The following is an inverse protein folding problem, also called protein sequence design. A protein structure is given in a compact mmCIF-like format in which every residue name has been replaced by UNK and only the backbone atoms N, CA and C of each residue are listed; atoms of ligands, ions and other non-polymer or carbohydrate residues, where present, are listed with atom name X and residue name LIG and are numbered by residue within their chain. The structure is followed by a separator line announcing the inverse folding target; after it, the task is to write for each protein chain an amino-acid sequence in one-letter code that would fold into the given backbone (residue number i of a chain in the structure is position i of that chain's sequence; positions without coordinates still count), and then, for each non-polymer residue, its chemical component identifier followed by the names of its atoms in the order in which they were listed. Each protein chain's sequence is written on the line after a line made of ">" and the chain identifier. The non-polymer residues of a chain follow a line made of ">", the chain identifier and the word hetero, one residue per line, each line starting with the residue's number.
data_IF_934021285233
#
_entry.id   IF_934021285233
#
_cell.length_a   1.000
_cell.length_b   1.000
_cell.length_c   1.000
_cell.angle_alpha   90.00
_cell.angle_beta   90.00
_cell.angle_gamma   90.00
#
_symmetry.space_group_name_H-M   'P 1'
#
loop_
_entity.id
_entity.type
_entity.pdbx_description
1 polymer ?
#
# COMPACT_ATOMS: atom_id res chain seq x y z
N UNK A 1 -25.57 6.93 5.12
CA UNK A 1 -25.86 6.99 6.49
C UNK A 1 -26.05 5.05 6.49
N UNK A 2 -25.96 4.85 8.50
CA UNK A 2 -26.70 3.67 9.22
C UNK A 2 -27.81 3.88 10.41
N UNK A 3 -29.14 2.62 10.08
CA UNK A 3 -29.40 2.48 11.35
C UNK A 3 -28.51 1.46 11.34
N UNK A 4 -28.36 1.52 13.03
CA UNK A 4 -27.27 0.19 13.64
C UNK A 4 -28.21 -0.67 14.54
N UNK A 5 -30.13 0.01 14.62
CA UNK A 5 -30.83 -0.60 15.12
C UNK A 5 -31.29 -1.71 14.50
N UNK A 6 -32.01 -1.40 13.25
CA UNK A 6 -32.33 -1.81 12.14
C UNK A 6 -31.15 -2.78 11.33
N UNK A 7 -30.45 -2.52 11.58
CA UNK A 7 -29.33 -3.23 10.24
C UNK A 7 -29.40 -2.31 8.90
N UNK A 8 -29.90 -1.44 9.00
CA UNK A 8 -30.29 -0.69 7.23
C UNK A 8 -29.00 0.05 7.31
N UNK A 9 -28.44 0.15 6.32
CA UNK A 9 -27.59 1.53 5.35
C UNK A 9 -28.31 2.17 4.08
N UNK A 10 -28.08 3.64 4.12
CA UNK A 10 -28.48 4.01 2.87
C UNK A 10 -27.02 4.43 2.11
N UNK A 11 -27.28 4.26 0.82
CA UNK A 11 -26.00 4.61 -0.03
C UNK A 11 -26.25 5.68 -0.88
N UNK A 12 -25.93 7.14 -0.87
CA UNK A 12 -25.70 8.43 -1.53
C UNK A 12 -25.05 8.10 -2.80
N UNK A 13 -25.90 7.95 -3.79
CA UNK A 13 -25.21 7.05 -4.73
C UNK A 13 -25.75 8.52 -5.85
N UNK A 14 -24.91 9.37 -6.64
CA UNK A 14 -25.78 10.42 -7.83
C UNK A 14 -26.08 9.54 -8.88
N UNK A 15 -26.89 9.87 -9.51
CA UNK A 15 -28.33 9.66 -10.38
C UNK A 15 -27.30 9.02 -11.27
N UNK A 16 -26.54 9.91 -11.88
CA UNK A 16 -25.43 9.17 -13.33
C UNK A 16 -24.46 8.18 -12.83
N UNK A 17 -23.92 8.35 -11.55
CA UNK A 17 -23.36 6.83 -11.85
C UNK A 17 -24.10 5.77 -10.84
N UNK A 18 -25.57 5.50 -10.50
CA UNK A 18 -26.10 4.45 -10.10
C UNK A 18 -25.72 3.16 -10.72
N UNK A 19 -25.56 2.75 -11.78
CA UNK A 19 -25.26 1.87 -12.78
C UNK A 19 -23.29 1.81 -13.01
N UNK A 20 -22.91 2.25 -12.44
CA UNK A 20 -21.50 2.30 -12.61
C UNK A 20 -21.11 1.38 -11.05
N UNK A 21 -20.70 0.15 -11.36
CA UNK A 21 -20.48 -0.69 -9.91
C UNK A 21 -19.14 -0.64 -9.26
N UNK A 22 -18.41 -0.27 -10.04
CA UNK A 22 -17.52 0.49 -8.48
C UNK A 22 -17.77 1.36 -7.68
N UNK A 23 -18.41 2.21 -8.09
CA UNK A 23 -19.19 3.61 -7.19
C UNK A 23 -20.13 2.70 -5.90
N UNK A 24 -21.42 2.29 -7.04
CA UNK A 24 -22.45 1.82 -6.06
C UNK A 24 -21.72 0.61 -4.91
N UNK A 25 -20.73 0.19 -5.49
CA UNK A 25 -20.16 -0.73 -4.29
C UNK A 25 -19.87 -0.11 -3.51
N UNK A 26 -19.11 0.90 -3.89
CA UNK A 26 -17.75 1.66 -2.82
C UNK A 26 -18.83 2.18 -1.62
N UNK A 27 -19.85 2.79 -2.09
CA UNK A 27 -21.37 3.16 -1.21
C UNK A 27 -21.65 2.07 -0.04
N UNK A 28 -21.45 1.04 -0.97
CA UNK A 28 -21.63 -0.12 -0.12
C UNK A 28 -20.92 -0.47 0.75
N UNK A 29 -19.68 -0.45 0.50
CA UNK A 29 -18.24 -0.45 1.70
C UNK A 29 -18.66 0.63 2.53
N UNK A 30 -19.13 1.55 2.61
CA UNK A 30 -19.78 2.80 3.87
C UNK A 30 -20.51 1.72 4.18
N UNK A 31 -21.89 1.01 3.68
CA UNK A 31 -22.61 0.66 4.20
C UNK A 31 -22.18 -0.84 5.68
N UNK A 32 -21.20 -1.02 5.11
CA UNK A 32 -20.34 -2.56 5.81
C UNK A 32 -19.49 -1.90 6.79
N UNK A 33 -18.92 -1.16 6.62
CA UNK A 33 -18.55 -0.31 7.28
C UNK A 33 -19.25 0.29 9.15
N UNK A 34 -19.92 0.74 8.42
CA UNK A 34 -21.35 1.83 9.80
C UNK A 34 -21.56 0.39 10.04
N UNK A 35 -21.70 -0.50 10.19
CA UNK A 35 -22.44 -2.15 10.46
C UNK A 35 -21.54 -2.48 11.55
N UNK A 36 -20.09 -2.78 11.30
CA UNK A 36 -19.38 -2.63 11.96
C UNK A 36 -18.68 -2.15 13.32
N UNK A 37 -19.46 -1.08 13.41
CA UNK A 37 -19.46 0.41 14.63
C UNK A 37 -18.45 0.51 15.27
N UNK A 38 -17.65 -0.14 15.18
CA UNK A 38 -16.15 0.03 16.07
C UNK A 38 -15.26 1.58 15.46
N UNK A 39 -15.29 1.52 14.09
CA UNK A 39 -14.39 2.22 13.59
C UNK A 39 -15.46 3.70 13.75
N UNK A 40 -16.35 3.81 13.61
CA UNK A 40 -17.42 4.67 13.61
C UNK A 40 -17.44 5.87 14.84
N UNK A 41 -17.55 7.27 14.77
CA UNK A 41 -17.46 8.22 15.67
C UNK A 41 -15.66 7.78 16.18
N UNK A 42 -14.61 7.42 15.17
CA UNK A 42 -13.11 7.35 15.99
C UNK A 42 -12.47 8.16 14.69
N UNK A 43 -12.06 9.52 15.42
CA UNK A 43 -11.90 10.64 14.06
C UNK A 43 -10.32 9.93 13.30
N UNK A 44 -9.55 8.82 13.96
CA UNK A 44 -8.31 8.78 13.64
C UNK A 44 -8.63 7.69 12.57
N UNK A 45 -10.02 6.78 11.98
CA UNK A 45 -10.34 6.10 11.35
C UNK A 45 -10.88 6.52 10.34
N UNK A 46 -10.95 7.73 10.19
CA UNK A 46 -12.22 8.65 9.45
C UNK A 46 -11.64 8.30 7.41
N UNK A 47 -10.52 8.76 7.46
CA UNK A 47 -9.43 8.62 6.10
C UNK A 47 -9.56 6.92 5.70
N UNK A 48 -9.67 6.22 6.48
CA UNK A 48 -9.66 5.00 6.07
C UNK A 48 -11.34 4.23 5.98
N UNK A 49 -12.41 4.83 6.06
CA UNK A 49 -13.17 4.76 5.55
C UNK A 49 -13.44 4.43 3.59
N UNK A 50 -12.62 5.88 2.93
CA UNK A 50 -12.69 5.53 1.63
C UNK A 50 -11.76 4.43 1.06
N UNK A 51 -10.78 4.10 2.22
CA UNK A 51 -9.69 3.19 1.53
C UNK A 51 -10.54 2.06 1.49
N UNK A 52 -11.30 1.76 2.52
CA UNK A 52 -11.95 0.14 3.03
C UNK A 52 -12.75 0.57 1.62
N UNK A 53 -13.86 1.51 1.51
CA UNK A 53 -14.95 1.49 0.53
C UNK A 53 -14.62 1.37 -1.18
N UNK A 54 -12.97 2.06 -1.17
CA UNK A 54 -12.47 1.44 -2.62
C UNK A 54 -12.09 0.20 -2.32
N UNK A 55 -11.43 -0.82 -1.22
CA UNK A 55 -11.17 -2.04 -1.28
C UNK A 55 -12.99 -3.22 -1.49
N UNK A 56 -13.44 -2.36 -1.11
CA UNK A 56 -14.81 -3.28 -1.32
C UNK A 56 -15.32 -3.26 -2.70
N UNK A 57 -15.13 -2.07 -3.21
CA UNK A 57 -15.83 -1.72 -4.73
C UNK A 57 -14.22 -2.72 -5.67
N UNK A 58 -13.22 -2.82 -5.47
CA UNK A 58 -12.21 -3.71 -6.17
C UNK A 58 -12.50 -4.76 -5.94
N UNK A 59 -12.52 -5.48 -4.88
CA UNK A 59 -12.74 -6.95 -4.64
C UNK A 59 -14.07 -7.07 -5.18
N UNK A 60 -15.37 -6.55 -5.14
CA UNK A 60 -16.42 -7.06 -6.25
C UNK A 60 -16.13 -7.15 -7.48
N UNK A 61 -15.32 -6.05 -7.61
CA UNK A 61 -14.88 -6.12 -9.19
C UNK A 61 -14.18 -7.61 -10.03
N UNK A 62 -13.26 -7.52 -9.17
CA UNK A 62 -12.13 -8.18 -9.60
C UNK A 62 -11.83 -9.72 -8.78
N UNK A 63 -12.06 -10.27 -7.56
CA UNK A 63 -12.33 -11.11 -6.82
C UNK A 63 -13.61 -12.24 -7.44
N UNK A 64 -12.73 -13.53 -7.40
CA UNK A 64 -13.53 -14.57 -7.51
C UNK A 64 -14.87 -15.33 -6.83
N UNK A 65 -14.69 -14.19 -5.45
CA UNK A 65 -15.64 -14.09 -4.36
C UNK A 65 -16.98 -13.90 -4.87
N UNK A 66 -16.88 -12.73 -5.67
CA UNK A 66 -18.05 -11.84 -6.13
C UNK A 66 -18.50 -12.38 -7.91
N UNK A 67 -17.79 -13.47 -8.14
CA UNK A 67 -17.77 -13.79 -9.60
C UNK A 67 -19.32 -14.09 -9.55
N UNK A 68 -20.03 -15.12 -8.83
CA UNK A 68 -21.19 -15.35 -9.41
C UNK A 68 -22.55 -14.36 -9.21
N UNK A 69 -21.76 -13.34 -8.07
CA UNK A 69 -23.32 -12.15 -8.10
C UNK A 69 -23.13 -11.37 -9.46
N UNK A 70 -21.84 -11.06 -9.61
CA UNK A 70 -21.59 -10.14 -11.28
C UNK A 70 -22.22 -11.07 -12.46
N UNK A 71 -21.95 -12.29 -12.80
CA UNK A 71 -22.36 -12.97 -13.17
C UNK A 71 -24.08 -13.35 -13.24
N UNK A 72 -24.42 -13.22 -11.99
CA UNK A 72 -26.08 -13.19 -11.93
C UNK A 72 -26.81 -11.53 -12.40
N UNK A 73 -25.71 -11.04 -12.11
CA UNK A 73 -26.34 -8.96 -13.07
C UNK A 73 -25.68 -8.35 -14.09
N UNK A 74 -25.39 -9.53 -14.99
CA UNK A 74 -25.13 -9.96 -16.19
C UNK A 74 -23.66 -8.73 -16.47
N UNK A 75 -22.44 -8.55 -15.12
CA UNK A 75 -21.62 -7.99 -15.11
C UNK A 75 -20.19 -8.73 -15.42
N UNK A 76 -19.53 -8.66 -16.20
CA UNK A 76 -17.99 -8.94 -16.88
C UNK A 76 -17.05 -8.86 -15.68
N UNK A 77 -16.15 -9.78 -15.34
CA UNK A 77 -14.63 -9.56 -14.61
C UNK A 77 -14.31 -8.58 -15.69
N UNK A 78 -13.83 -7.37 -15.19
CA UNK A 78 -12.89 -6.78 -15.92
C UNK A 78 -11.49 -6.55 -15.88
N UNK A 79 -11.06 -6.51 -16.94
CA UNK A 79 -9.59 -7.05 -17.71
C UNK A 79 -8.47 -6.14 -16.51
N UNK A 80 -9.07 -5.03 -15.91
CA UNK A 80 -8.05 -4.32 -15.07
C UNK A 80 -9.01 -4.28 -13.60
N UNK A 81 -7.94 -3.49 -12.54
CA UNK A 81 -8.20 -2.90 -11.18
C UNK A 81 -8.50 -1.35 -11.67
N UNK A 82 -8.94 -0.88 -10.95
CA UNK A 82 -9.32 0.43 -10.69
C UNK A 82 -8.14 0.94 -10.17
N UNK A 83 -7.05 0.74 -9.47
CA UNK A 83 -5.89 1.02 -9.17
C UNK A 83 -5.20 2.37 -9.78
N UNK A 84 -4.95 3.38 -9.07
CA UNK A 84 -4.02 4.44 -9.27
C UNK A 84 -2.76 4.29 -9.00
N UNK A 85 -2.17 3.68 -9.56
CA UNK A 85 -0.75 3.38 -9.41
C UNK A 85 0.48 4.30 -9.64
N UNK A 86 0.03 5.61 -10.56
CA UNK A 86 0.33 6.68 -10.88
C UNK A 86 0.55 7.46 -9.58
N UNK A 87 -0.85 7.50 -8.40
CA UNK A 87 -0.81 8.47 -7.20
C UNK A 87 -0.22 7.35 -6.54
N UNK A 88 -0.62 5.89 -6.58
CA UNK A 88 0.14 5.29 -5.26
C UNK A 88 1.71 4.93 -4.85
N UNK A 89 2.11 5.03 -5.90
CA UNK A 89 3.52 4.73 -6.76
C UNK A 89 4.24 5.62 -6.67
N UNK A 90 3.72 6.87 -7.58
CA UNK A 90 4.41 7.94 -7.72
C UNK A 90 4.38 8.61 -6.11
N UNK A 91 3.49 8.79 -5.45
CA UNK A 91 3.47 9.30 -3.82
C UNK A 91 3.86 8.58 -3.21
N UNK A 92 4.20 7.43 -3.26
CA UNK A 92 4.33 6.50 -2.01
C UNK A 92 5.53 6.57 -0.60
N UNK A 93 5.56 7.93 -1.09
CA UNK A 93 6.82 8.97 0.31
C UNK A 93 5.56 9.59 0.99
N UNK A 94 4.08 9.69 0.96
CA UNK A 94 3.68 10.38 1.51
C UNK A 94 3.17 9.49 2.80
N UNK A 95 2.68 9.79 3.62
CA UNK A 95 2.03 8.70 4.66
C UNK A 95 1.13 7.84 4.29
N UNK A 96 1.45 6.61 5.03
CA UNK A 96 0.77 5.29 4.41
C UNK A 96 -1.25 5.70 4.04
N UNK A 97 -1.46 6.35 4.84
CA UNK A 97 -3.06 6.73 4.89
C UNK A 97 -2.78 8.59 5.28
N UNK A 98 -3.03 9.19 3.92
CA UNK A 98 -3.21 10.68 4.11
C UNK A 98 -4.79 11.33 3.89
N UNK A 99 -5.36 12.01 4.80
CA UNK A 99 -6.75 12.79 4.02
C UNK A 99 -6.86 13.92 3.90
N UNK A 100 -5.57 14.52 3.74
CA UNK A 100 -5.55 16.44 3.19
C UNK A 100 -6.23 15.92 1.53
N UNK A 101 -6.95 17.18 2.21
CA UNK A 101 -7.88 17.60 1.19
C UNK A 101 -6.58 17.97 -0.68
N UNK A 102 -6.83 17.24 -1.75
CA UNK A 102 -6.73 17.36 -3.08
C UNK A 102 -5.37 16.93 -3.27
N UNK A 103 -4.26 16.69 -1.72
CA UNK A 103 -2.89 15.99 -2.06
C UNK A 103 -2.97 14.79 -1.27
N UNK A 104 -3.58 14.14 -0.46
CA UNK A 104 -4.31 12.78 0.13
C UNK A 104 -4.10 11.56 -0.90
N UNK A 105 -4.09 10.67 -0.39
CA UNK A 105 -3.80 9.25 -1.44
C UNK A 105 -5.21 8.16 -0.30
N UNK A 106 -6.07 8.60 0.37
CA UNK A 106 -6.88 7.68 1.26
C UNK A 106 -7.86 7.39 0.21
N UNK A 107 -8.12 7.97 -0.85
CA UNK A 107 -8.87 6.54 -2.06
C UNK A 107 -7.98 5.96 -3.03
N UNK A 108 -6.83 6.03 -2.78
CA UNK A 108 -5.73 4.83 -3.27
C UNK A 108 -5.09 4.59 -2.65
N UNK A 109 -4.87 4.17 -1.33
CA UNK A 109 -4.68 3.72 -0.29
C UNK A 109 -5.02 2.41 0.16
N UNK A 110 -5.96 1.85 -0.46
CA UNK A 110 -6.75 0.38 -0.75
C UNK A 110 -5.67 -0.80 -0.96
N UNK A 111 -4.22 -0.32 -1.95
CA UNK A 111 -3.48 -2.09 -2.19
C UNK A 111 -3.08 -2.20 -0.63
N UNK A 112 -3.02 -1.48 0.33
CA UNK A 112 -2.71 -2.03 1.29
C UNK A 112 -3.31 -3.18 1.73
N UNK A 113 -4.78 -2.58 2.04
CA UNK A 113 -5.80 -3.63 2.57
C UNK A 113 -6.12 -4.91 1.79
N UNK A 114 -5.92 -4.81 0.21
CA UNK A 114 -5.33 -6.01 -0.74
C UNK A 114 -4.13 -6.55 -0.24
N UNK A 115 -2.96 -6.39 0.02
CA UNK A 115 -2.14 -6.72 0.48
C UNK A 115 -2.33 -7.18 1.70
N UNK A 116 -2.89 -6.91 2.69
CA UNK A 116 -2.88 -7.61 4.08
C UNK A 116 -4.30 -9.00 4.00
N UNK A 117 -4.82 -8.87 2.58
CA UNK A 117 -6.20 -9.81 2.45
C UNK A 117 -5.67 -10.85 1.64
N UNK A 118 -4.75 -10.63 0.59
CA UNK A 118 -4.29 -12.15 0.00
C UNK A 118 -3.04 -12.99 0.42
N UNK A 119 -2.23 -11.59 1.46
CA UNK A 119 -1.31 -12.60 2.48
C UNK A 119 -0.03 -13.06 1.57
N UNK A 120 0.80 -12.30 0.67
CA UNK A 120 1.36 -12.94 0.04
C UNK A 120 3.28 -13.71 0.66
N UNK A 121 2.89 -13.03 1.85
CA UNK A 121 4.26 -12.88 2.63
C UNK A 121 3.93 -14.26 3.56
N UNK A 122 2.71 -14.97 3.56
CA UNK A 122 2.37 -15.83 4.93
C UNK A 122 2.44 -15.66 6.27
N UNK A 123 2.23 -14.00 7.06
CA UNK A 123 2.41 -13.43 8.34
C UNK A 123 1.21 -13.61 8.78
N UNK A 124 1.08 -14.72 9.70
CA UNK A 124 -0.12 -15.03 10.73
C UNK A 124 -1.19 -14.20 11.16
N UNK A 125 -1.86 -14.90 11.23
CA UNK A 125 -3.22 -14.06 11.46
C UNK A 125 -3.73 -12.98 10.22
N UNK A 126 -2.97 -12.65 9.29
CA UNK A 126 -3.50 -12.28 8.05
C UNK A 126 -4.22 -13.11 6.74
N UNK A 127 -4.94 -12.49 6.24
CA UNK A 127 -5.62 -13.43 5.34
C UNK A 127 -6.84 -13.31 4.61
N UNK A 128 -7.79 -13.49 4.08
CA UNK A 128 -9.04 -13.62 3.26
C UNK A 128 -10.06 -12.63 4.57
N UNK A 129 -10.04 -12.72 5.76
CA UNK A 129 -10.93 -12.41 6.61
C UNK A 129 -10.36 -11.15 7.30
N UNK A 130 -8.85 -10.84 6.97
CA UNK A 130 -8.24 -9.77 7.63
C UNK A 130 -9.10 -8.28 8.21
N UNK A 131 -9.84 -7.73 6.81
CA UNK A 131 -10.26 -6.51 6.65
C UNK A 131 -11.51 -6.96 7.81
N UNK A 132 -12.28 -7.83 7.85
CA UNK A 132 -12.93 -8.13 8.93
C UNK A 132 -12.48 -8.14 9.91
N UNK A 133 -11.28 -8.94 10.47
CA UNK A 133 -11.09 -8.80 11.66
C UNK A 133 -10.74 -7.36 12.26
N UNK A 134 -9.80 -6.48 11.59
CA UNK A 134 -9.81 -5.39 11.68
C UNK A 134 -10.50 -4.14 12.07
N UNK A 135 -12.05 -4.59 11.93
CA UNK A 135 -13.07 -3.84 12.36
C UNK A 135 -13.76 -4.98 13.67
N UNK A 136 -13.57 -5.99 13.67
CA UNK A 136 -14.66 -6.46 15.03
C UNK A 136 -13.73 -6.67 16.20
N UNK A 137 -12.35 -6.47 16.10
CA UNK A 137 -10.99 -5.98 16.88
C UNK A 137 -10.22 -5.27 17.10
N UNK A 138 -10.74 -3.90 16.44
CA UNK A 138 -10.62 -2.72 16.62
C UNK A 138 -11.11 -2.38 18.66
N UNK A 139 -10.75 -1.65 19.35
CA UNK A 139 -10.84 -1.30 20.42
C UNK A 139 -11.97 -0.28 20.63
N UNK A 140 -12.84 -0.70 20.89
CA UNK A 140 -14.14 0.65 21.02
C UNK A 140 -13.52 1.74 21.52
N UNK A 141 -13.72 2.99 21.16
CA UNK A 141 -13.44 4.34 21.82
C UNK A 141 -11.93 4.49 22.51
N UNK A 142 -11.16 3.81 21.10
CA UNK A 142 -9.88 3.74 21.57
C UNK A 142 -9.26 5.35 20.54
N UNK A 143 -10.14 5.09 19.48
CA UNK A 143 -9.43 6.15 18.91
C UNK A 143 -8.28 6.06 18.15
N UNK A 144 -7.68 4.44 17.59
CA UNK A 144 -6.22 4.08 17.17
C UNK A 144 -6.47 4.05 15.99
N UNK A 145 -5.39 4.47 15.01
CA UNK A 145 -5.31 4.07 13.68
C UNK A 145 -5.56 2.40 13.83
N UNK A 146 -6.28 2.16 12.48
CA UNK A 146 -6.49 0.64 11.99
C UNK A 146 -4.73 -0.45 12.10
N UNK A 147 -3.96 0.54 11.70
CA UNK A 147 -2.52 0.01 12.36
C UNK A 147 -2.40 -0.89 13.48
N UNK A 148 -3.07 -0.47 14.03
CA UNK A 148 -2.90 -0.67 16.12
C UNK A 148 -3.86 -1.91 15.73
N UNK A 149 -4.83 -2.19 15.59
CA UNK A 149 -5.44 -3.63 15.13
C UNK A 149 -5.03 -4.35 14.19
N UNK A 150 -4.25 -3.84 13.01
CA UNK A 150 -3.04 -5.02 12.41
C UNK A 150 -2.14 -5.61 13.20
N UNK A 151 -1.30 -4.87 14.33
CA UNK A 151 -0.60 -5.13 15.02
C UNK A 151 -1.45 -5.92 15.86
N UNK A 152 -2.69 -5.95 16.16
CA UNK A 152 -3.52 -7.01 17.67
C UNK A 152 -3.54 -8.51 16.40
N UNK A 153 -4.05 -8.17 15.13
CA UNK A 153 -4.61 -9.21 14.41
C UNK A 153 -3.63 -10.06 13.85
N UNK A 154 -2.18 -9.48 13.40
CA UNK A 154 -1.25 -10.00 13.32
C UNK A 154 -0.11 -10.49 14.14
N UNK A 155 -0.15 -11.82 14.13
CA UNK A 155 0.32 -12.50 15.10
C UNK A 155 1.98 -13.14 15.14
N UNK A 156 2.76 -12.43 13.97
CA UNK A 156 3.80 -12.99 13.60
C UNK A 156 4.45 -12.20 13.25
N UNK A 157 4.12 -10.65 13.03
CA UNK A 157 5.45 -9.40 12.47
C UNK A 157 4.76 -8.75 13.24
N UNK A 158 5.92 -7.48 13.52
CA UNK A 158 5.45 -6.33 13.55
C UNK A 158 4.95 -5.28 12.12
N UNK A 159 3.84 -4.83 12.51
CA UNK A 159 3.13 -3.47 11.17
C UNK A 159 4.54 -3.08 10.71
N UNK A 160 5.72 -2.59 11.00
CA UNK A 160 7.05 -1.98 10.46
C UNK A 160 6.99 -3.27 9.45
N UNK A 161 7.33 -4.37 9.75
CA UNK A 161 7.89 -5.41 8.87
C UNK A 161 7.28 -5.86 7.67
N UNK A 162 5.10 -6.04 7.52
CA UNK A 162 4.08 -5.95 7.07
C UNK A 162 4.24 -4.33 6.13
N UNK A 163 4.01 -3.57 6.71
CA UNK A 163 4.61 -2.58 5.45
C UNK A 163 5.44 -2.38 4.81
N UNK A 164 6.76 -2.71 5.35
CA UNK A 164 8.04 -2.68 4.39
C UNK A 164 7.81 -3.92 3.37
N UNK A 165 7.13 -5.43 3.50
CA UNK A 165 7.10 -6.20 2.72
C UNK A 165 5.92 -5.59 1.31
N UNK A 166 5.06 -5.21 2.40
CA UNK A 166 3.90 -4.21 1.51
C UNK A 166 4.31 -3.67 0.26
N UNK A 167 5.66 -2.42 0.53
CA UNK A 167 6.27 -1.41 -0.03
C UNK A 167 7.24 -2.46 -1.44
N UNK A 168 7.79 -3.48 -0.68
CA UNK A 168 8.83 -4.35 -1.40
C UNK A 168 8.04 -4.84 -2.10
N UNK A 169 7.16 -5.28 -2.09
CA UNK A 169 5.95 -5.69 -3.58
C UNK A 169 5.18 -5.16 -4.11
N UNK A 170 4.61 -4.00 -4.10
CA UNK A 170 4.83 -2.44 -4.53
C UNK A 170 5.54 -2.04 -5.30
N UNK A 171 6.70 -2.81 -5.50
CA UNK A 171 8.17 -2.75 -7.01
C UNK A 171 7.26 -2.64 -7.91
N UNK A 172 6.74 -3.82 -7.60
CA UNK A 172 5.69 -4.41 -9.05
C UNK A 172 3.87 -4.84 -9.14
N UNK A 173 4.17 -4.69 -7.74
CA UNK A 173 2.48 -4.14 -7.69
C UNK A 173 1.97 -6.06 -7.71
N UNK A 174 3.07 -6.89 -7.38
CA UNK A 174 2.89 -8.36 -6.68
C UNK A 174 2.30 -8.55 -5.34
N UNK A 175 0.95 -8.23 -4.96
CA UNK A 175 0.54 -8.22 -3.92
C UNK A 175 -0.43 -9.42 -4.42
N UNK A 176 -0.66 -10.06 -5.14
CA UNK A 176 -1.50 -11.39 -5.26
C UNK A 176 -3.31 -10.82 -5.83
N UNK A 177 -2.51 -9.74 -7.00
CA UNK A 177 -3.96 -9.00 -7.53
C UNK A 177 -3.65 -8.95 -8.82
N UNK A 178 -3.96 -9.37 -10.09
CA UNK A 178 -3.25 -9.79 -11.09
C UNK A 178 -3.81 -8.62 -12.23
N UNK A 179 -4.93 -8.04 -11.76
CA UNK A 179 -5.70 -6.80 -12.98
C UNK A 179 -4.65 -5.46 -12.43
N UNK A 180 -4.27 -5.64 -10.97
CA UNK A 180 -3.82 -4.58 -10.55
C UNK A 180 -1.86 -4.55 -10.90
N UNK A 181 -1.63 -5.40 -11.18
CA UNK A 181 -0.01 -5.62 -11.28
C UNK A 181 -0.47 -5.45 -13.21
N UNK A 182 -1.53 -5.61 -14.00
CA UNK A 182 -1.62 -5.45 -15.26
C UNK A 182 -1.53 -4.11 -15.59
N UNK A 183 -2.62 -2.83 -14.86
CA UNK A 183 -2.46 -1.51 -14.61
C UNK A 183 -1.12 -1.07 -14.30
N UNK A 184 -0.33 -2.02 -13.27
CA UNK A 184 1.20 -1.14 -13.00
C UNK A 184 1.64 -1.42 -14.49
N UNK A 185 2.28 -3.01 -15.11
CA UNK A 185 3.08 -3.29 -16.00
C UNK A 185 2.75 -1.84 -17.43
N UNK A 186 1.49 -1.85 -17.56
CA UNK A 186 1.17 -0.82 -18.79
C UNK A 186 1.30 0.72 -18.90
N UNK A 187 1.05 1.20 -17.40
CA UNK A 187 1.42 2.18 -16.90
C UNK A 187 3.20 2.91 -16.05
N UNK A 188 3.52 1.81 -16.13
CA UNK A 188 4.67 2.02 -15.30
C UNK A 188 5.89 3.34 -15.55
N UNK A 189 5.90 3.46 -16.64
CA UNK A 189 6.43 4.21 -17.95
C UNK A 189 5.73 5.93 -17.37
N UNK A 190 4.71 5.74 -16.83
CA UNK A 190 4.34 7.23 -16.83
C UNK A 190 4.65 7.77 -14.72
N UNK A 191 4.67 6.54 -14.45
CA UNK A 191 5.17 7.07 -12.76
C UNK A 191 6.46 7.54 -12.36
N UNK A 192 6.20 8.11 -11.32
CA UNK A 192 7.42 9.07 -10.96
C UNK A 192 8.09 8.42 -9.90
N UNK A 193 9.03 7.97 -10.49
CA UNK A 193 9.75 7.58 -9.70
C UNK A 193 11.37 8.40 -9.34
N UNK A 194 11.48 10.03 -9.00
CA UNK A 194 12.44 10.44 -9.39
C UNK A 194 12.68 11.38 -7.85
N UNK A 195 12.95 10.37 -6.75
CA UNK A 195 12.97 10.01 -5.26
C UNK A 195 14.25 10.49 -4.84
N UNK A 196 15.28 10.53 -5.62
CA UNK A 196 16.29 10.66 -5.34
C UNK A 196 17.68 11.75 -6.42
N UNK A 197 18.47 12.11 -6.04
CA UNK A 197 19.19 12.59 -6.65
C UNK A 197 20.80 12.12 -6.87
N UNK A 198 22.11 11.59 -7.94
CA UNK A 198 22.89 11.14 -7.92
C UNK A 198 24.09 12.49 -6.74
N UNK A 199 24.95 11.84 -5.93
CA UNK A 199 25.74 12.81 -5.39
C UNK A 199 27.30 12.80 -6.15
N UNK A 200 27.55 11.36 -7.15
CA UNK A 200 28.44 11.49 -8.01
C UNK A 200 29.25 9.93 -7.22
N UNK A 201 29.62 9.29 -8.10
CA UNK A 201 30.36 7.94 -7.40
C UNK A 201 29.72 7.08 -7.57
N UNK A 202 28.01 6.45 -7.44
CA UNK A 202 27.31 5.45 -7.26
C UNK A 202 26.89 6.02 -6.19
N UNK A 203 26.88 7.25 -5.71
CA UNK A 203 26.30 7.21 -4.03
C UNK A 203 25.28 8.49 -4.40
N UNK A 204 23.84 8.52 -3.68
CA UNK A 204 22.83 8.97 -3.88
C UNK A 204 21.96 9.41 -2.71
N UNK A 205 21.21 10.56 -2.56
CA UNK A 205 20.75 11.45 -1.74
C UNK A 205 19.17 11.07 -1.64
N UNK A 206 18.03 11.25 -0.96
CA UNK A 206 16.62 11.27 -0.98
C UNK A 206 16.80 12.66 -1.23
N UNK A 207 15.83 12.87 -2.17
CA UNK A 207 15.22 14.76 -2.11
C UNK A 207 14.57 15.32 -1.25
N UNK A 208 14.84 16.38 -0.52
CA UNK A 208 14.08 16.37 0.56
C UNK A 208 12.49 16.57 0.65
N UNK A 209 12.04 16.90 -0.89
CA UNK A 209 9.88 17.05 -1.25
C UNK A 209 9.66 15.48 -1.12
N UNK A 210 10.41 13.92 -1.53
CA UNK A 210 10.48 12.78 -1.45
C UNK A 210 10.96 12.05 -0.17
N UNK A 211 11.43 12.70 1.23
CA UNK A 211 11.43 11.65 1.72
C UNK A 211 10.34 10.60 2.28
N UNK A 212 10.74 9.48 2.85
CA UNK A 212 9.55 8.52 3.31
C UNK A 212 9.40 9.31 4.46
N UNK A 213 7.68 9.44 4.34
CA UNK A 213 6.69 9.89 5.56
C UNK A 213 6.20 8.25 6.31
N UNK A 214 5.64 8.99 7.54
CA UNK A 214 5.17 7.57 8.26
C UNK A 214 4.60 6.41 7.90
N UNK A 215 5.04 5.05 7.51
CA UNK A 215 4.52 4.19 6.89
C UNK A 215 4.84 4.66 5.42
N UNK A 216 5.39 5.49 4.85
CA UNK A 216 5.49 5.60 3.12
C UNK A 216 7.15 5.12 3.27
N UNK A 217 7.09 5.10 1.58
CA UNK A 217 8.30 4.76 0.79
C UNK A 217 8.54 5.22 0.09
N UNK A 218 10.25 4.88 -0.86
CA UNK A 218 10.63 5.37 -2.12
C UNK A 218 11.19 4.18 -2.69
N UNK A 219 9.86 4.09 -3.60
CA UNK A 219 10.35 2.80 -4.94
C UNK A 219 11.02 3.36 -6.41
N UNK A 220 12.65 2.82 -6.23
CA UNK A 220 13.86 3.48 -6.63
C UNK A 220 14.02 1.90 -8.20
N UNK A 221 13.24 2.19 -9.25
CA UNK A 221 13.76 1.05 -10.06
C UNK A 221 15.51 1.78 -10.68
N UNK A 222 16.04 0.40 -10.57
CA UNK A 222 17.40 0.63 -10.95
C UNK A 222 17.64 0.51 -12.45
N UNK A 223 18.50 0.90 -13.08
CA UNK A 223 19.24 0.95 -14.81
C UNK A 223 20.13 0.23 -14.45
N UNK A 224 20.10 -0.61 -15.83
CA UNK A 224 20.82 -1.78 -16.24
C UNK A 224 21.81 -2.44 -14.82
N UNK A 225 20.43 -2.87 -14.21
CA UNK A 225 21.30 -4.03 -13.18
C UNK A 225 22.01 -5.29 -13.83
N UNK A 226 23.17 -5.17 -13.30
CA UNK A 226 24.07 -6.41 -14.25
C UNK A 226 24.83 -6.98 -12.76
N UNK A 227 24.89 -8.58 -13.03
CA UNK A 227 26.11 -8.91 -12.14
C UNK A 227 25.28 -9.31 -10.43
N UNK A 228 26.54 -8.61 -9.64
CA UNK A 228 25.82 -8.57 -8.25
C UNK A 228 25.63 -6.76 -8.27
N UNK A 229 24.59 -6.62 -8.24
CA UNK A 229 23.94 -5.46 -7.73
C UNK A 229 23.92 -4.89 -5.46
N UNK A 230 24.97 -4.21 -5.26
CA UNK A 230 25.09 -3.83 -3.77
C UNK A 230 24.46 -2.74 -3.54
N UNK A 231 23.76 -2.52 -1.84
CA UNK A 231 23.69 -1.05 -1.84
C UNK A 231 24.29 -1.26 -0.04
N UNK A 232 24.23 -0.03 0.68
CA UNK A 232 24.47 0.34 1.43
C UNK A 232 23.82 1.29 1.72
N UNK A 233 22.61 1.79 2.46
CA UNK A 233 21.67 2.63 2.98
C UNK A 233 22.63 3.56 4.39
N UNK A 234 22.31 4.84 4.20
CA UNK A 234 23.23 5.77 5.58
C UNK A 234 22.13 6.57 5.77
N UNK A 235 21.01 6.21 7.29
CA UNK A 235 20.30 7.04 8.04
C UNK A 235 20.20 7.20 9.44
N UNK A 236 19.50 8.37 10.18
CA UNK A 236 19.95 8.05 11.62
C UNK A 236 18.38 7.81 11.56
N UNK A 237 17.24 7.58 10.72
CA UNK A 237 16.09 6.96 11.40
C UNK A 237 16.17 5.63 10.85
N UNK A 238 14.66 5.25 11.27
CA UNK A 238 14.29 3.43 11.33
C UNK A 238 13.53 3.47 9.97
N UNK A 239 14.56 2.58 9.07
CA UNK A 239 14.02 2.55 7.83
C UNK A 239 13.91 0.69 7.59
N UNK A 240 12.78 0.32 6.79
CA UNK A 240 13.19 -0.96 6.22
C UNK A 240 13.62 -1.20 4.75
N UNK A 241 14.32 -1.91 4.15
CA UNK A 241 14.67 -2.03 2.61
C UNK A 241 15.18 -2.90 1.89
N UNK A 242 14.63 -3.16 1.05
CA UNK A 242 14.76 -4.42 -0.02
C UNK A 242 15.43 -3.92 -1.39
N UNK A 243 16.24 -4.96 -1.64
CA UNK A 243 16.50 -5.13 -3.19
C UNK A 243 15.44 -6.48 -3.59
N UNK A 244 14.10 -5.93 -4.93
CA UNK A 244 13.40 -6.48 -5.90
C UNK A 244 13.99 -6.51 -6.76
N UNK A 245 13.50 -8.13 -6.82
CA UNK A 245 14.24 -8.37 -8.20
C UNK A 245 13.18 -9.08 -9.02
N UNK A 246 12.49 -9.18 -10.36
CA UNK A 246 11.60 -9.42 -10.88
C UNK A 246 12.79 -10.07 -12.43
N UNK A 247 11.82 -11.19 -12.43
CA UNK A 247 11.95 -12.07 -13.91
C UNK A 247 11.41 -12.13 -15.07
N UNK A 248 11.39 -11.13 -16.15
CA UNK A 248 10.95 -10.22 -17.16
C UNK A 248 9.69 -11.08 -17.97
N UNK A 249 10.53 -11.98 -17.83
CA UNK A 249 9.54 -12.99 -18.68
C UNK A 249 9.00 -14.27 -17.95
N UNK A 250 9.24 -14.56 -16.66
CA UNK A 250 8.40 -15.59 -15.49
C UNK A 250 7.20 -14.58 -14.95
N UNK A 251 7.08 -13.39 -14.58
CA UNK A 251 6.95 -12.68 -13.58
C UNK A 251 7.57 -12.82 -12.22
N UNK A 252 8.28 -13.86 -12.10
CA UNK A 252 8.81 -14.21 -10.64
C UNK A 252 9.47 -13.15 -9.96
N UNK A 253 8.85 -13.02 -8.39
CA UNK A 253 10.17 -12.23 -7.98
C UNK A 253 10.15 -12.34 -7.00
N UNK A 254 11.72 -11.76 -6.58
CA UNK A 254 12.38 -12.13 -5.30
C UNK A 254 12.21 -11.16 -4.25
N UNK A 255 12.82 -11.24 -2.78
CA UNK A 255 12.78 -9.61 -2.41
C UNK A 255 14.35 -10.45 -1.18
N UNK A 256 14.48 -9.71 -1.18
CA UNK A 256 15.96 -9.42 -0.68
C UNK A 256 15.92 -8.37 0.59
N UNK A 257 16.22 -8.50 2.00
CA UNK A 257 15.86 -7.88 3.16
C UNK A 257 17.52 -6.87 3.11
N UNK A 258 17.37 -5.39 3.22
CA UNK A 258 19.00 -5.18 3.30
C UNK A 258 19.22 -4.91 5.31
N UNK A 259 19.01 -5.78 5.91
CA UNK A 259 19.34 -5.87 7.38
C UNK A 259 20.68 -5.12 7.77
N UNK A 260 20.21 -4.12 8.93
CA UNK A 260 20.77 -2.95 9.20
C UNK A 260 21.05 -1.87 8.03
N UNK A 261 20.29 -1.76 6.73
CA UNK A 261 20.46 -0.90 5.71
C UNK A 261 21.50 -1.62 4.49
N UNK A 262 21.91 -2.32 4.68
CA UNK A 262 23.09 -3.27 3.36
C UNK A 262 23.10 -4.64 2.78
N UNK A 263 23.33 -4.58 1.91
CA UNK A 263 22.58 -5.88 1.38
C UNK A 263 23.27 -5.54 0.25
N UNK A 264 23.32 -6.83 -1.10
CA UNK A 264 23.27 -7.41 -2.12
C UNK A 264 22.35 -8.56 -3.00
N UNK A 265 22.70 -8.49 -4.06
CA UNK A 265 21.57 -9.35 -5.01
C UNK A 265 21.90 -9.76 -6.14
N UNK A 266 22.60 -10.98 -6.38
CA UNK A 266 22.68 -11.22 -8.32
C UNK A 266 21.35 -10.90 -9.28
N UNK A 267 21.70 -10.31 -10.11
CA UNK A 267 20.60 -9.77 -11.03
C UNK A 267 21.20 -10.47 -12.55
N UNK A 268 20.45 -11.50 -13.30
CA UNK A 268 20.71 -12.70 -14.31
C UNK A 268 19.95 -11.29 -15.90
N UNK A 269 20.78 -12.27 -16.93
CA UNK A 269 19.95 -11.90 -18.11
C UNK A 269 18.24 -11.84 -17.84
N UNK A 270 17.48 -10.74 -18.21
CA UNK A 270 16.06 -11.27 -18.85
C UNK A 270 15.23 -10.79 -17.07
N UNK A 271 16.18 -10.44 -16.00
CA UNK A 271 15.78 -9.59 -14.78
C UNK A 271 16.36 -7.97 -14.72
N UNK A 272 14.95 -7.51 -14.01
CA UNK A 272 14.89 -5.93 -13.44
C UNK A 272 14.95 -5.86 -12.30
N UNK A 273 15.59 -4.63 -11.73
CA UNK A 273 15.05 -4.58 -9.56
C UNK A 273 14.94 -3.17 -9.72
N UNK A 274 14.67 -2.93 -8.48
CA UNK A 274 14.41 -1.90 -7.69
C UNK A 274 14.96 -2.11 -6.24
N UNK A 275 15.37 -1.45 -5.79
CA UNK A 275 16.04 -0.40 -4.48
C UNK A 275 14.03 0.29 -3.77
N UNK A 276 13.79 -0.62 -2.62
CA UNK A 276 12.74 0.03 -2.09
C UNK A 276 13.39 0.42 -0.63
N UNK A 277 13.05 1.62 -0.25
CA UNK A 277 13.46 2.42 1.55
C UNK A 277 11.96 2.67 2.22
N UNK A 278 11.57 2.44 3.04
CA UNK A 278 10.02 2.27 3.82
C UNK A 278 10.37 3.05 5.42
N UNK A 279 9.90 3.94 5.68
CA UNK A 279 9.96 4.77 7.07
C UNK A 279 9.05 3.97 7.73
N UNK A 280 10.01 3.11 8.58
CA UNK A 280 8.88 2.31 9.10
C UNK A 280 9.12 1.66 10.90
N UNK A 281 8.95 3.10 11.47
CA UNK A 281 9.48 2.93 12.85
C UNK A 281 8.82 1.86 13.81
N UNK A 282 9.65 1.64 14.54
CA UNK A 282 8.93 0.21 15.44
C UNK A 282 7.59 0.32 15.99
N UNK A 283 7.55 1.95 16.55
CA UNK A 283 6.48 2.59 17.58
C UNK A 283 5.07 2.83 16.41
N UNK A 284 4.02 2.31 16.95
CA UNK A 284 2.97 2.87 15.96
C UNK A 284 2.42 4.33 16.45
N UNK A 285 2.07 5.10 15.44
CA UNK A 285 1.60 6.75 15.92
C UNK A 285 0.10 6.91 15.94
N UNK A 286 -0.20 7.66 17.08
CA UNK A 286 -1.53 8.05 17.02
C UNK A 286 -2.23 9.23 16.41
N UNK A 287 -2.13 8.75 15.02
CA UNK A 287 -2.54 10.74 13.90
C UNK A 287 -3.56 10.06 13.94
N UNK A 288 -4.33 11.69 13.03
CA UNK A 288 -5.52 11.81 12.41
C UNK A 288 -5.00 12.17 10.88
N UNK A 289 -5.58 11.20 10.17
CA UNK A 289 -5.07 11.28 8.75
C UNK A 289 -5.88 12.64 8.42
N UNK A 290 -6.68 13.18 8.42
CA UNK A 290 -7.33 14.81 8.09
C UNK A 290 -6.63 16.16 8.78
N UNK A 291 -5.67 15.66 9.89
CA UNK A 291 -4.97 16.30 10.27
C UNK A 291 -3.38 16.15 11.04
N UNK A 292 -2.76 15.77 9.98
CA UNK A 292 -1.20 15.22 10.23
C UNK A 292 -0.50 16.52 11.01
N UNK A 293 0.72 15.61 12.03
CA UNK A 293 1.26 16.41 12.97
C UNK A 293 2.33 15.76 12.14
N UNK A 294 3.69 16.85 13.08
CA UNK A 294 4.78 17.12 12.47
C UNK A 294 5.42 15.37 12.63
N UNK A 295 5.36 14.73 13.67
CA UNK A 295 6.05 13.34 13.97
C UNK A 295 5.37 12.25 12.86
N UNK A 296 4.49 12.31 12.19
CA UNK A 296 3.89 11.58 11.03
C UNK A 296 4.26 11.90 10.14
N UNK A 297 4.39 13.85 9.47
CA UNK A 297 4.54 14.18 8.06
C UNK A 297 5.70 14.38 7.83
N UNK A 298 6.94 14.47 9.00
CA UNK A 298 8.09 14.67 8.29
C UNK A 298 8.98 13.42 7.84
N UNK A 299 9.29 13.52 7.11
CA UNK A 299 10.16 12.30 6.27
C UNK A 299 11.50 12.54 6.91
N UNK A 300 12.09 10.86 6.53
CA UNK A 300 13.27 10.58 6.75
C UNK A 300 13.80 11.12 5.65
N UNK A 301 15.28 11.56 6.53
CA UNK A 301 16.33 11.79 5.35
C UNK A 301 17.28 10.41 5.36
N UNK A 302 18.13 10.01 4.14
CA UNK A 302 18.67 8.80 4.01
C UNK A 302 19.65 9.34 2.32
N UNK A 303 20.47 8.74 2.33
CA UNK A 303 21.74 8.77 1.64
C UNK A 303 21.98 6.72 1.48
N UNK A 304 22.56 6.67 -0.27
CA UNK A 304 23.23 5.06 0.34
C UNK A 304 24.21 5.19 -1.17
N UNK A 305 24.71 4.69 -1.04
CA UNK A 305 26.12 3.84 -1.88
C UNK A 305 25.39 2.75 -2.84
N UNK A 306 25.65 2.93 -4.03
CA UNK A 306 25.55 1.79 -5.03
C UNK A 306 26.02 1.30 -6.11
N UNK A 307 26.55 -0.58 -6.11
CA UNK A 307 27.26 -0.68 -7.17
C UNK A 307 26.57 -1.77 -8.43
N UNK A 308 26.96 -1.62 -9.19
CA UNK A 308 26.29 -3.52 -10.22
C UNK A 308 25.05 -2.47 -10.85
N UNK A 309 24.45 -1.27 -10.70
CA UNK A 309 23.15 -0.42 -11.59
C UNK A 309 23.80 0.90 -11.65
N UNK A 310 22.74 1.65 -11.61
CA UNK A 310 22.47 3.05 -11.54
C UNK A 310 20.95 3.87 -11.06
N UNK A 311 20.61 4.70 -10.28
CA UNK A 311 19.44 5.05 -9.67
C UNK A 311 18.58 6.12 -11.08
#
# INVERSE_FOLDING_TARGET
>A
HSDGAAGMAWLEVQNAYLTVPGVTVHEFGHGLHYHQKTWVNQGRTGAWWETLANWVADTYLTSPLCASARSGAGQATPETSEIDVIKTIGDSFQVIVDGSVNTGNYYQAWPFLTYLTNNPDGFAGLGSDVVRQLQVRYSANSNETPLHTVQRVGTGATVAKVVGKYWARMAYVDIGHRQAQSVFLSQRSRINYANVDSTGSGSYRVKAARQPRYMGANIIPLKSPSGTVTVRITTSGQLTSHLVVRNTGSGAVRYVELSGGQGSVSVASGEEASLVVANTPANLVLYDPFSLTSEVNTGVDYSFTLSGATA
#
